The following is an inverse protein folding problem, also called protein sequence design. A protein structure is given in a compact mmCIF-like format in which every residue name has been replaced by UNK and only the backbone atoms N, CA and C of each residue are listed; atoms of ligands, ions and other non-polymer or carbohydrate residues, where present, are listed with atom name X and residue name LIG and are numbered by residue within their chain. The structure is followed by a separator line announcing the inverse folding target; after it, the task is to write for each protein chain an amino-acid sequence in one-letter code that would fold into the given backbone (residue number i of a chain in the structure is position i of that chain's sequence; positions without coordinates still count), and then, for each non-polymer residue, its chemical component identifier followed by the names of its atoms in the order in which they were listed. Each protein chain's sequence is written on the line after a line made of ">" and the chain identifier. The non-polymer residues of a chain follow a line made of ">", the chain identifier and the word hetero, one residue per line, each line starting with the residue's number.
data_IF_705392392683
#
_entry.id   IF_705392392683
#
_cell.length_a   1.000
_cell.length_b   1.000
_cell.length_c   1.000
_cell.angle_alpha   90.00
_cell.angle_beta   90.00
_cell.angle_gamma   90.00
#
_symmetry.space_group_name_H-M   'P 1'
#
loop_
_entity.id
_entity.type
_entity.pdbx_description
1 polymer ?
#
# COMPACT_ATOMS: atom_id res chain seq x y z
N UNK A 1 -40.12 10.25 42.01
CA UNK A 1 -39.35 8.75 41.48
C UNK A 1 -38.90 9.42 40.08
N UNK A 2 -37.23 9.64 40.00
CA UNK A 2 -36.65 10.36 38.77
C UNK A 2 -36.00 8.91 38.59
N UNK A 3 -36.10 8.05 37.60
CA UNK A 3 -35.13 7.23 37.04
C UNK A 3 -34.72 7.90 35.81
N UNK A 4 -33.07 8.23 36.59
CA UNK A 4 -31.72 8.55 35.50
C UNK A 4 -31.62 7.02 34.47
N UNK A 5 -31.91 7.07 33.54
CA UNK A 5 -31.29 6.60 32.79
C UNK A 5 -30.16 6.89 32.27
N UNK A 6 -29.02 6.32 33.16
CA UNK A 6 -27.56 6.58 32.40
C UNK A 6 -27.19 5.81 30.99
N UNK A 7 -27.21 6.73 30.23
CA UNK A 7 -27.20 6.18 28.93
C UNK A 7 -25.51 6.06 28.75
N UNK A 8 -24.58 4.46 28.99
CA UNK A 8 -23.35 4.23 28.75
C UNK A 8 -23.02 4.27 27.24
N UNK A 9 -22.70 5.23 26.59
CA UNK A 9 -22.17 5.53 25.90
C UNK A 9 -20.98 4.36 25.49
N UNK A 10 -20.58 3.36 25.07
CA UNK A 10 -19.94 2.38 24.77
C UNK A 10 -19.14 3.03 23.19
N UNK A 11 -18.29 3.84 23.41
CA UNK A 11 -17.38 4.58 22.87
C UNK A 11 -16.31 3.21 22.40
N UNK A 12 -17.04 2.51 21.63
CA UNK A 12 -16.23 1.47 20.49
C UNK A 12 -14.92 2.18 19.97
N UNK A 13 -13.83 2.34 20.42
CA UNK A 13 -12.47 2.59 20.37
C UNK A 13 -12.66 1.49 19.59
N UNK A 14 -12.90 1.71 17.89
CA UNK A 14 -11.81 0.89 16.83
C UNK A 14 -10.53 1.54 17.37
N UNK A 15 -9.59 0.12 17.57
CA UNK A 15 -8.60 0.69 17.36
C UNK A 15 -8.07 0.31 15.76
N UNK A 16 -7.99 1.32 15.49
CA UNK A 16 -7.64 1.61 13.76
C UNK A 16 -6.02 0.47 13.77
N UNK A 17 -6.20 -0.36 13.79
CA UNK A 17 -5.11 -1.40 13.45
C UNK A 17 -4.33 -0.68 12.24
N UNK A 18 -3.28 -0.15 12.49
CA UNK A 18 -2.39 0.69 11.77
C UNK A 18 -2.24 -0.51 10.57
N UNK A 19 -2.68 0.22 9.47
CA UNK A 19 -3.11 -0.70 8.34
C UNK A 19 -1.16 -0.29 6.91
N UNK A 20 -0.67 -1.44 7.15
CA UNK A 20 0.10 -1.32 6.08
C UNK A 20 -0.48 -2.09 4.53
N UNK A 21 -0.09 -1.22 3.62
CA UNK A 21 -0.60 -2.07 2.19
C UNK A 21 0.29 -1.00 1.57
N UNK A 22 0.91 -2.27 0.19
CA UNK A 22 1.24 -2.11 -1.00
C UNK A 22 0.52 -1.84 -2.13
N UNK A 23 0.34 -0.86 -2.87
CA UNK A 23 -0.23 -0.12 -4.32
C UNK A 23 1.15 -1.15 -5.12
N UNK A 24 0.61 -1.78 -6.29
CA UNK A 24 1.33 -2.18 -7.24
C UNK A 24 0.72 -2.09 -8.28
N UNK A 25 1.11 -1.16 -8.86
CA UNK A 25 0.70 -0.79 -10.67
C UNK A 25 1.03 -1.48 -11.33
N UNK A 26 0.81 -2.49 -12.49
CA UNK A 26 1.27 -3.20 -13.50
C UNK A 26 0.58 -2.58 -15.40
N UNK A 27 1.24 -3.44 -15.95
CA UNK A 27 0.55 -3.37 -17.30
C UNK A 27 0.47 -4.42 -17.56
N UNK A 28 -0.29 -4.81 -18.37
CA UNK A 28 -0.61 -6.55 -19.37
C UNK A 28 0.63 -6.35 -20.39
N UNK A 29 1.22 -5.73 -21.36
CA UNK A 29 2.78 -5.39 -21.84
C UNK A 29 3.68 -5.28 -21.25
N UNK A 30 3.75 -5.21 -20.08
CA UNK A 30 5.02 -5.31 -19.22
C UNK A 30 5.46 -6.64 -18.37
N UNK A 31 6.61 -6.58 -19.24
CA UNK A 31 8.12 -7.56 -19.13
C UNK A 31 8.93 -7.73 -18.10
N UNK A 32 9.07 -6.31 -17.27
CA UNK A 32 9.23 -5.87 -15.90
C UNK A 32 8.71 -6.46 -14.85
N UNK A 33 7.22 -5.99 -14.97
CA UNK A 33 6.00 -6.59 -14.21
C UNK A 33 6.02 -8.15 -13.90
N UNK A 34 5.87 -8.83 -15.02
CA UNK A 34 5.99 -10.27 -15.24
C UNK A 34 7.31 -10.69 -14.45
N UNK A 35 8.06 -10.51 -14.78
CA UNK A 35 9.28 -10.66 -13.85
C UNK A 35 9.84 -10.67 -12.40
N UNK A 36 8.95 -9.00 -11.69
CA UNK A 36 8.93 -8.81 -10.79
C UNK A 36 7.68 -9.78 -10.10
N UNK A 37 6.73 -9.97 -10.53
CA UNK A 37 5.28 -11.35 -10.70
C UNK A 37 6.17 -12.55 -10.43
N UNK A 38 6.51 -13.18 -11.23
CA UNK A 38 7.49 -14.56 -10.83
C UNK A 38 7.96 -14.61 -10.00
N UNK A 39 9.32 -13.56 -9.42
CA UNK A 39 10.06 -13.57 -8.47
C UNK A 39 9.36 -13.21 -7.20
N UNK A 40 8.11 -12.52 -7.06
CA UNK A 40 7.14 -12.26 -5.31
C UNK A 40 6.08 -12.38 -5.63
N UNK A 41 5.47 -13.08 -6.46
CA UNK A 41 4.16 -13.18 -6.53
C UNK A 41 3.84 -15.04 -7.04
N UNK A 42 2.91 -15.80 -6.36
CA UNK A 42 2.61 -16.96 -6.70
C UNK A 42 0.60 -16.86 -7.05
N UNK A 43 0.54 -17.09 -7.92
CA UNK A 43 -1.15 -16.55 -8.17
C UNK A 43 -1.38 -15.68 -7.57
N UNK A 44 -0.86 -14.74 -8.29
CA UNK A 44 -1.20 -13.34 -7.80
C UNK A 44 -1.22 -12.45 -6.62
N UNK A 45 -0.35 -13.59 -5.71
CA UNK A 45 -0.62 -13.78 -4.06
C UNK A 45 1.28 -13.70 -3.82
N UNK A 46 1.18 -12.30 -2.76
CA UNK A 46 2.61 -12.36 -2.17
C UNK A 46 2.93 -14.17 -1.29
N UNK A 47 4.31 -14.29 -1.80
CA UNK A 47 5.11 -15.72 -1.72
C UNK A 47 5.51 -15.48 -0.05
N UNK A 48 4.91 -16.51 0.99
CA UNK A 48 5.21 -16.40 2.25
C UNK A 48 6.72 -16.06 2.50
N UNK A 49 7.97 -15.99 1.75
CA UNK A 49 9.00 -15.49 1.95
C UNK A 49 9.33 -13.77 2.31
N UNK A 50 8.46 -13.17 2.29
CA UNK A 50 8.11 -11.90 2.41
C UNK A 50 7.34 -11.53 3.50
N UNK A 51 6.99 -12.37 4.65
CA UNK A 51 5.72 -12.32 5.14
C UNK A 51 4.49 -11.19 5.50
N UNK A 52 4.24 -11.72 4.09
CA UNK A 52 3.23 -10.17 3.89
C UNK A 52 1.72 -10.56 4.39
N UNK A 53 1.40 -11.85 5.07
CA UNK A 53 0.76 -11.84 5.92
C UNK A 53 -0.55 -10.93 6.82
N UNK A 54 0.52 -9.36 7.09
CA UNK A 54 0.46 -8.53 7.68
C UNK A 54 0.20 -7.50 7.03
N UNK A 55 0.29 -7.58 5.28
CA UNK A 55 0.11 -6.18 4.68
C UNK A 55 -0.91 -6.36 3.67
N UNK A 56 -2.21 -5.58 2.97
CA UNK A 56 -2.62 -5.61 2.33
C UNK A 56 -2.06 -5.17 1.18
N UNK A 57 -2.56 -6.03 0.25
CA UNK A 57 -1.81 -6.18 -1.64
C UNK A 57 -2.60 -5.70 -2.41
N UNK A 58 -2.28 -4.65 -2.85
CA UNK A 58 -3.72 -4.26 -4.41
C UNK A 58 -3.12 -3.98 -5.36
N UNK A 59 -3.48 -4.62 -6.15
CA UNK A 59 -2.74 -4.54 -7.70
C UNK A 59 -3.97 -3.54 -8.74
N UNK A 60 -3.20 -2.53 -9.25
CA UNK A 60 -3.64 -1.63 -10.22
C UNK A 60 -3.30 -2.31 -11.55
N UNK A 61 -3.88 -2.86 -12.50
CA UNK A 61 -3.45 -2.90 -13.76
C UNK A 61 -4.36 -1.69 -14.90
N UNK A 62 -3.11 -1.05 -15.74
CA UNK A 62 -3.32 -0.10 -16.43
C UNK A 62 -3.79 0.13 -17.33
N UNK A 63 -3.77 -1.50 -18.22
CA UNK A 63 -3.45 -2.13 -19.65
C UNK A 63 -2.12 -2.26 -19.94
N UNK A 64 -1.77 -0.66 -20.42
CA UNK A 64 -0.12 -0.68 -21.42
C UNK A 64 0.72 0.12 -20.22
N UNK A 65 2.02 -0.35 -20.56
CA UNK A 65 2.85 0.54 -19.74
C UNK A 65 3.26 1.92 -20.55
N UNK A 66 2.50 2.44 -21.49
CA UNK A 66 1.89 4.04 -21.66
C UNK A 66 1.00 4.40 -21.41
N UNK A 67 -0.13 4.20 -20.88
CA UNK A 67 -0.77 4.18 -19.90
C UNK A 67 -0.32 5.18 -19.13
N UNK A 68 -0.99 6.58 -18.42
CA UNK A 68 -1.01 7.27 -17.70
C UNK A 68 -1.60 7.08 -16.29
N UNK A 69 -1.02 7.12 -15.26
CA UNK A 69 -1.79 6.05 -13.67
C UNK A 69 -1.58 7.59 -13.06
N UNK A 70 -2.69 8.01 -12.66
CA UNK A 70 -3.00 9.40 -11.72
C UNK A 70 -3.88 8.79 -10.13
N UNK A 71 -4.18 10.15 -9.67
CA UNK A 71 -4.87 9.72 -8.13
C UNK A 71 -6.13 9.19 -8.25
N UNK A 72 -6.82 9.26 -9.26
CA UNK A 72 -7.88 8.77 -9.66
C UNK A 72 -7.93 7.07 -10.31
N UNK A 73 -7.18 6.78 -10.30
CA UNK A 73 -6.82 5.45 -10.81
C UNK A 73 -6.64 4.29 -9.46
N UNK A 74 -6.28 5.42 -8.68
CA UNK A 74 -6.26 4.29 -7.29
C UNK A 74 -7.06 4.09 -6.69
N UNK A 75 -7.40 2.98 -5.70
CA UNK A 75 -8.19 2.53 -4.93
C UNK A 75 -8.84 4.12 -4.48
N UNK A 76 -10.25 4.42 -4.15
CA UNK A 76 -10.93 5.18 -3.61
C UNK A 76 -10.27 5.61 -2.15
N UNK A 77 -9.99 4.77 -1.38
CA UNK A 77 -9.55 4.33 0.00
C UNK A 77 -8.29 4.94 0.12
N UNK A 78 -7.31 5.52 -0.99
CA UNK A 78 -6.11 5.51 -1.18
C UNK A 78 -5.31 7.09 -1.57
N UNK A 79 -6.80 7.32 -2.49
CA UNK A 79 -6.49 8.56 -3.06
C UNK A 79 -5.88 9.84 -2.44
N UNK A 80 -6.66 9.93 -1.29
CA UNK A 80 -6.32 11.38 -0.18
C UNK A 80 -4.26 11.16 0.22
N UNK A 81 -4.54 10.05 0.57
CA UNK A 81 -2.88 9.81 0.51
C UNK A 81 -1.90 9.85 -0.55
N UNK A 82 -2.62 9.41 -1.76
CA UNK A 82 -1.93 9.65 -3.35
C UNK A 82 -1.48 11.31 -3.63
N UNK A 83 -2.63 11.52 -3.38
CA UNK A 83 -3.24 13.39 -3.56
C UNK A 83 -2.26 14.27 -2.81
N UNK A 84 -1.80 13.29 -1.68
CA UNK A 84 -0.71 14.47 -0.38
C UNK A 84 0.65 14.00 -1.13
N UNK A 85 0.99 12.93 -1.50
CA UNK A 85 2.03 12.85 -2.03
C UNK A 85 2.63 13.46 -3.13
N UNK A 86 1.89 13.72 -4.12
CA UNK A 86 2.18 14.22 -5.29
C UNK A 86 2.27 16.20 -5.14
N UNK A 87 1.02 16.32 -4.31
CA UNK A 87 1.57 17.62 -3.76
C UNK A 87 2.79 17.81 -3.15
N UNK A 88 3.34 17.18 -2.53
CA UNK A 88 4.57 17.36 -1.91
C UNK A 88 5.51 17.06 -2.74
N UNK A 89 5.68 16.08 -3.39
CA UNK A 89 6.52 16.58 -4.50
C UNK A 89 7.04 17.25 -5.85
N UNK A 90 5.74 17.90 -5.74
CA UNK A 90 5.58 18.73 -6.96
C UNK A 90 4.76 18.19 -8.62
N UNK A 91 5.19 16.60 -8.84
CA UNK A 91 5.03 15.51 -9.18
C UNK A 91 5.18 14.76 -8.70
N UNK A 92 4.16 13.41 -8.65
CA UNK A 92 4.80 12.50 -8.75
C UNK A 92 4.56 11.87 -10.33
N UNK A 93 5.88 11.69 -10.97
CA UNK A 93 6.25 11.34 -12.16
C UNK A 93 5.64 10.37 -11.74
N UNK A 94 4.84 9.29 -12.71
CA UNK A 94 4.93 7.37 -12.84
C UNK A 94 5.71 7.38 -13.71
N UNK A 95 6.94 7.00 -13.43
CA UNK A 95 7.83 7.01 -14.69
C UNK A 95 7.40 5.70 -15.42
N UNK A 96 6.57 4.79 -15.55
CA UNK A 96 6.07 3.32 -15.84
C UNK A 96 5.89 2.62 -15.18
N UNK A 97 5.60 1.18 -15.38
CA UNK A 97 5.42 0.02 -14.77
C UNK A 97 6.57 -1.13 -14.41
N UNK A 98 7.23 -1.45 -13.49
CA UNK A 98 6.16 -1.82 -12.43
C UNK A 98 6.65 -0.14 -11.63
N UNK A 99 5.69 0.22 -10.97
CA UNK A 99 5.42 1.20 -10.04
C UNK A 99 4.80 0.55 -8.57
N UNK A 100 5.16 1.33 -7.62
CA UNK A 100 4.82 0.56 -6.29
C UNK A 100 4.42 1.67 -5.04
N UNK A 101 3.73 1.78 -4.53
CA UNK A 101 3.50 2.34 -3.27
C UNK A 101 3.54 1.45 -2.27
N UNK A 102 4.05 2.54 -0.68
CA UNK A 102 3.63 1.79 0.20
C UNK A 102 3.02 2.77 1.07
N UNK A 103 1.97 2.47 1.94
CA UNK A 103 0.81 3.05 2.41
C UNK A 103 1.06 2.64 4.05
N UNK A 104 1.02 3.41 5.00
CA UNK A 104 1.10 3.22 6.37
C UNK A 104 -0.42 4.05 6.90
N UNK A 105 -1.07 3.32 7.24
CA UNK A 105 -2.74 4.18 7.84
C UNK A 105 -2.91 5.12 6.54
N UNK A 106 -2.63 4.68 5.48
CA UNK A 106 -3.70 5.74 4.50
C UNK A 106 -2.78 6.92 3.69
N UNK A 107 -1.36 6.67 4.39
CA UNK A 107 -0.50 7.85 3.94
C UNK A 107 0.74 6.76 3.13
N UNK A 108 1.09 7.91 1.79
CA UNK A 108 2.44 7.26 1.11
C UNK A 108 3.46 7.22 2.15
N UNK A 109 4.36 6.73 2.30
CA UNK A 109 5.49 5.95 2.98
C UNK A 109 6.68 6.27 1.95
N UNK A 110 6.49 5.62 1.01
CA UNK A 110 7.61 5.35 -0.01
C UNK A 110 7.12 4.99 -1.38
N UNK A 111 7.44 5.30 -2.40
CA UNK A 111 6.85 5.29 -3.56
C UNK A 111 8.29 4.74 -4.40
N UNK A 112 8.50 3.97 -5.49
CA UNK A 112 9.23 3.66 -6.42
C UNK A 112 8.79 2.94 -7.73
N UNK A 113 10.15 3.27 -8.54
CA UNK A 113 10.00 2.45 -10.05
C UNK A 113 10.90 1.38 -10.14
N UNK A 114 10.39 0.33 -10.86
CA UNK A 114 11.23 -0.52 -11.30
C UNK A 114 12.01 -1.50 -10.07
N UNK A 115 12.11 -2.69 -10.02
CA UNK A 115 12.35 -4.15 -9.63
C UNK A 115 13.27 -3.50 -8.50
N UNK A 116 14.27 -3.20 -9.16
CA UNK A 116 16.03 -2.66 -8.14
C UNK A 116 14.93 -1.88 -6.96
N UNK A 117 14.34 -0.55 -7.48
CA UNK A 117 14.10 0.06 -6.29
C UNK A 117 12.56 -0.08 -5.45
N UNK A 118 12.26 -1.34 -5.87
CA UNK A 118 11.35 -2.40 -4.70
C UNK A 118 11.96 -2.81 -4.14
N UNK A 119 13.55 -3.62 -3.89
CA UNK A 119 14.01 -4.20 -3.40
C UNK A 119 14.49 -3.37 -2.22
N UNK A 120 15.11 -2.03 -3.16
CA UNK A 120 16.03 -1.42 -2.08
C UNK A 120 15.57 -0.11 -1.60
N UNK A 121 14.48 -0.25 -1.45
CA UNK A 121 13.93 1.19 -0.93
C UNK A 121 12.12 0.68 -0.60
N UNK A 122 11.40 -0.04 -0.93
CA UNK A 122 9.76 -0.79 -0.85
C UNK A 122 10.14 -1.83 0.43
N UNK A 123 10.36 -2.91 -0.44
CA UNK A 123 10.74 -3.65 0.68
C UNK A 123 11.26 -3.81 2.14
N UNK A 124 12.27 -2.65 2.49
CA UNK A 124 12.71 -2.41 3.79
C UNK A 124 12.06 -1.71 4.50
N UNK A 125 11.47 -0.38 4.10
CA UNK A 125 10.33 0.18 4.36
C UNK A 125 9.21 -0.46 5.05
N UNK A 126 8.84 -1.49 4.18
CA UNK A 126 7.50 -2.23 4.38
C UNK A 126 7.38 -3.34 5.61
N UNK A 127 9.04 -3.83 5.80
CA UNK A 127 9.82 -4.94 6.74
C UNK A 127 9.32 -3.45 8.14
N UNK A 128 10.21 -2.42 7.91
CA UNK A 128 10.09 -1.76 9.37
C UNK A 128 8.95 -1.69 9.48
N UNK A 129 8.01 -1.23 8.89
CA UNK A 129 6.61 -0.35 9.26
C UNK A 129 5.83 -2.01 9.84
N UNK A 130 5.96 -2.88 9.52
CA UNK A 130 5.61 -4.47 9.83
C UNK A 130 5.71 -4.28 11.93
N UNK A 131 7.02 -4.27 11.58
CA UNK A 131 7.68 -4.24 12.85
C UNK A 131 7.12 -3.18 13.47
N UNK A 132 6.97 -2.29 13.43
CA UNK A 132 6.77 -1.02 14.06
C UNK A 132 4.80 -1.11 14.58
N UNK A 133 4.38 -2.09 13.86
CA UNK A 133 2.88 -2.39 13.89
C UNK A 133 2.46 -3.71 14.72
N UNK A 134 3.55 -4.56 14.77
CA UNK A 134 3.50 -5.64 15.59
C UNK A 134 3.34 -5.43 17.42
N UNK A 135 2.75 -5.43 17.84
CA UNK A 135 2.32 -5.41 19.42
C UNK A 135 3.95 -6.17 19.99
N UNK A 136 4.85 -5.57 20.49
CA UNK A 136 6.07 -5.99 21.36
C UNK A 136 5.34 -6.60 22.39
N UNK A 137 5.21 -7.87 22.30
CA UNK A 137 4.83 -8.96 23.59
C UNK A 137 5.74 -8.80 25.11
N UNK A 138 6.01 -7.96 25.71
CA UNK A 138 6.38 -8.17 26.77
C UNK A 138 6.19 -8.90 27.67
#
# INVERSE_FOLDING_TARGET
>A
MRILIGALLLALSQAAFAQVELLYVAAADCGFCRRWEAQYLQDRKPKASLDWSAARFTVVDIGTFRARFGVNDAPAHLRPGMAKAMEAAGQMSLGGTPWFALFVDGEVRVHAFGINAFETRIQPAMKAALREKTPQRT
#
